data_IF_364113772976
#
_entry.id   IF_364113772976
#
_cell.length_a   1.000
_cell.length_b   1.000
_cell.length_c   1.000
_cell.angle_alpha   90.00
_cell.angle_beta   90.00
_cell.angle_gamma   90.00
#
_symmetry.space_group_name_H-M   'P 1'
#
loop_
_entity.id
_entity.type
_entity.pdbx_description
1 polymer ?
#
# COMPACT_ATOMS: atom_id res chain seq x y z
N UNK A 1 -17.11 7.69 -4.63
CA UNK A 1 -16.44 8.45 -2.76
C UNK A 1 -15.15 8.17 -2.99
N UNK A 2 -14.42 9.13 -2.18
CA UNK A 2 -12.59 8.87 -2.37
C UNK A 2 -12.62 8.18 -1.13
N UNK A 3 -11.62 6.88 -1.27
CA UNK A 3 -11.27 5.83 -0.18
C UNK A 3 -9.63 5.86 0.11
N UNK A 4 -9.16 5.79 1.14
CA UNK A 4 -7.43 5.75 1.04
C UNK A 4 -7.56 4.26 1.74
N UNK A 5 -6.80 3.48 0.96
CA UNK A 5 -5.71 2.12 1.68
C UNK A 5 -4.39 2.31 1.67
N UNK A 6 -3.83 1.39 2.81
CA UNK A 6 -2.98 1.38 2.93
C UNK A 6 -2.32 -0.12 4.01
N UNK A 7 -1.25 -0.44 4.00
CA UNK A 7 -0.61 -1.10 4.92
C UNK A 7 0.37 -0.61 6.37
N UNK A 8 0.11 -1.10 7.32
CA UNK A 8 0.46 -0.63 8.47
C UNK A 8 1.19 -1.52 9.50
N UNK A 9 2.28 -1.37 10.00
CA UNK A 9 2.81 -1.73 11.03
C UNK A 9 1.87 -1.84 12.13
N UNK A 10 1.88 -2.24 13.57
CA UNK A 10 1.64 -2.03 14.87
C UNK A 10 1.74 -0.57 15.52
N UNK A 11 2.74 0.04 14.86
CA UNK A 11 3.40 1.28 15.57
C UNK A 11 3.24 2.23 14.17
N UNK A 12 1.62 2.01 13.37
CA UNK A 12 1.44 3.13 12.80
C UNK A 12 2.83 3.49 11.36
N UNK A 13 3.77 2.65 11.23
CA UNK A 13 4.90 2.68 9.95
C UNK A 13 4.29 2.01 8.91
N UNK A 14 4.38 2.89 7.86
CA UNK A 14 4.47 2.39 6.54
C UNK A 14 5.55 2.14 5.58
N UNK A 15 6.48 2.82 5.74
CA UNK A 15 7.84 3.04 4.91
C UNK A 15 9.19 3.47 5.91
N UNK A 16 10.27 2.91 4.96
CA UNK A 16 11.28 2.92 5.51
C UNK A 16 12.12 2.73 4.47
N UNK A 17 12.93 3.86 3.90
CA UNK A 17 14.10 4.43 3.28
C UNK A 17 13.78 4.27 1.63
N UNK A 18 12.17 4.73 1.55
CA UNK A 18 11.33 4.59 0.22
C UNK A 18 11.05 3.57 -0.11
N UNK A 19 10.93 2.63 0.56
CA UNK A 19 10.25 1.47 0.04
C UNK A 19 9.42 0.59 1.53
N UNK A 20 8.92 -0.14 1.51
CA UNK A 20 7.90 -0.81 2.67
C UNK A 20 9.09 -1.66 3.81
N UNK A 21 8.26 -1.42 4.71
CA UNK A 21 9.62 -1.73 6.23
C UNK A 21 9.13 -3.22 6.36
N UNK A 22 8.87 -3.98 5.72
CA UNK A 22 8.78 -5.33 5.43
C UNK A 22 9.30 -6.45 4.60
N UNK A 23 9.40 -7.79 4.18
CA UNK A 23 9.68 -8.20 3.29
C UNK A 23 8.49 -8.63 2.28
N UNK A 24 8.62 -8.87 1.20
CA UNK A 24 7.77 -9.13 0.56
C UNK A 24 6.18 -10.07 1.25
N UNK A 25 5.09 -9.24 0.82
CA UNK A 25 4.01 -10.02 1.97
C UNK A 25 2.83 -10.37 0.60
N UNK A 26 3.67 -11.20 -0.32
CA UNK A 26 2.37 -11.55 -1.37
C UNK A 26 1.05 -11.42 -0.98
N UNK A 27 0.22 -11.57 0.42
CA UNK A 27 -1.10 -11.95 0.38
C UNK A 27 -1.69 -10.40 0.11
N UNK A 28 -0.85 -9.88 1.11
CA UNK A 28 -1.15 -8.00 1.07
C UNK A 28 -0.73 -7.57 -0.55
N UNK A 29 -0.25 -7.68 -1.31
CA UNK A 29 -0.19 -7.70 -2.33
C UNK A 29 -1.24 -7.65 -3.48
N UNK A 30 -1.70 -8.82 -3.78
CA UNK A 30 -2.95 -9.61 -4.32
C UNK A 30 -3.91 -9.29 -3.54
N UNK A 31 -4.18 -8.97 -2.49
CA UNK A 31 -5.44 -7.97 -2.10
C UNK A 31 -4.96 -6.61 -2.59
N UNK A 32 -4.25 -5.49 -2.07
CA UNK A 32 -3.95 -4.30 -2.78
C UNK A 32 -5.04 -3.97 -4.19
N UNK A 33 -4.56 -4.99 -5.49
CA UNK A 33 -4.23 -5.77 -6.78
C UNK A 33 -5.45 -5.82 -6.78
N UNK A 34 -6.59 -6.95 -6.02
CA UNK A 34 -7.59 -7.13 -6.19
C UNK A 34 -8.90 -6.08 -6.43
N UNK A 35 -8.32 -5.14 -5.08
CA UNK A 35 -9.41 -3.66 -4.99
C UNK A 35 -9.25 -2.94 -5.38
N UNK A 36 -8.11 -2.35 -6.39
CA UNK A 36 -7.57 -1.25 -7.22
C UNK A 36 -7.87 -1.60 -8.48
N UNK A 37 -7.47 -2.71 -9.19
CA UNK A 37 -7.41 -3.36 -10.80
C UNK A 37 -8.72 -2.97 -10.99
N UNK A 38 -8.23 -1.83 -12.24
CA UNK A 38 -9.78 -1.15 -13.07
C UNK A 38 -10.36 0.08 -12.39
N UNK A 39 -9.21 0.67 -11.03
CA UNK A 39 -9.63 2.50 -10.68
C UNK A 39 -8.29 3.26 -10.61
N UNK A 40 -8.50 4.00 -10.74
CA UNK A 40 -7.93 5.30 -10.70
C UNK A 40 -6.53 5.06 -9.22
N UNK A 41 -5.74 4.73 -9.32
CA UNK A 41 -5.01 4.71 -7.93
C UNK A 41 -4.05 6.32 -7.84
N UNK A 42 -4.39 7.39 -6.90
CA UNK A 42 -4.10 8.77 -6.84
C UNK A 42 -2.93 8.28 -5.10
N UNK A 43 -1.69 8.62 -5.91
CA UNK A 43 -0.53 8.27 -4.89
C UNK A 43 0.61 9.99 -5.00
N UNK A 44 1.22 9.78 -4.08
CA UNK A 44 2.41 11.36 -3.76
C UNK A 44 3.48 10.75 -4.90
N UNK A 45 4.12 12.03 -5.03
CA UNK A 45 5.67 11.45 -6.10
C UNK A 45 6.55 10.32 -5.32
N UNK A 46 6.72 10.24 -4.17
CA UNK A 46 7.69 9.25 -3.72
C UNK A 46 7.29 8.05 -3.35
N UNK A 47 5.59 7.74 -3.55
CA UNK A 47 5.36 6.26 -3.64
C UNK A 47 5.66 5.33 -4.67
#
# INVERSE_FOLDING_TARGET
TKEAIFAVAENLAFGLGGGLPWDTLKDDLQFFKRLTEGTDDVMGAST
#
